data_IF_268862609021
#
_entry.id   IF_268862609021
#
_cell.length_a   1.000
_cell.length_b   1.000
_cell.length_c   1.000
_cell.angle_alpha   90.00
_cell.angle_beta   90.00
_cell.angle_gamma   90.00
#
_symmetry.space_group_name_H-M   'P 1'
#
loop_
_entity.id
_entity.type
_entity.pdbx_description
1 polymer ?
#
# COMPACT_ATOMS: atom_id res chain seq x y z
N UNK A 1 5.79 4.32 -13.94
CA UNK A 1 4.38 4.71 -12.98
C UNK A 1 4.99 6.15 -12.01
N UNK A 2 3.66 6.54 -11.88
CA UNK A 2 3.65 7.62 -10.50
C UNK A 2 3.41 7.39 -9.23
N UNK A 3 4.00 8.55 -8.43
CA UNK A 3 3.72 7.87 -7.37
C UNK A 3 3.53 9.71 -6.73
N UNK A 4 2.11 9.56 -6.15
CA UNK A 4 1.64 11.06 -5.62
C UNK A 4 1.56 10.77 -3.94
N UNK A 5 2.45 11.49 -3.71
CA UNK A 5 1.87 11.76 -1.77
C UNK A 5 1.01 12.68 -1.40
N UNK A 6 0.17 12.61 -0.07
CA UNK A 6 -0.10 14.14 0.45
C UNK A 6 -0.28 13.78 1.93
N UNK A 7 -0.12 15.00 1.66
CA UNK A 7 1.12 15.51 3.34
C UNK A 7 2.13 14.27 3.69
N UNK A 8 2.42 14.81 5.07
CA UNK A 8 3.57 14.60 5.56
C UNK A 8 4.01 13.42 5.34
N UNK A 9 2.95 12.13 5.78
CA UNK A 9 2.92 10.77 6.07
C UNK A 9 3.35 10.28 4.46
N UNK A 10 2.19 10.33 3.40
CA UNK A 10 2.50 9.96 1.82
C UNK A 10 3.36 10.87 1.46
N UNK A 11 4.33 11.75 1.89
CA UNK A 11 5.85 12.75 1.24
C UNK A 11 6.47 12.00 1.92
N UNK A 12 6.71 11.18 2.85
CA UNK A 12 8.31 10.68 3.87
C UNK A 12 8.18 9.00 3.01
N UNK A 13 6.99 8.75 2.44
CA UNK A 13 7.03 7.47 1.53
C UNK A 13 7.31 7.78 0.41
N UNK A 14 6.84 8.80 -0.16
CA UNK A 14 7.47 9.41 -1.27
C UNK A 14 8.75 9.33 -1.91
N UNK A 15 9.14 9.64 -0.83
CA UNK A 15 10.84 9.59 -0.83
C UNK A 15 11.40 8.54 -0.72
N UNK A 16 11.01 7.76 0.08
CA UNK A 16 12.09 6.30 -0.09
C UNK A 16 11.48 5.75 -1.45
N UNK A 17 10.13 6.21 -2.15
CA UNK A 17 10.12 5.46 -3.56
C UNK A 17 11.01 6.46 -4.44
N UNK A 18 11.89 7.22 -4.42
CA UNK A 18 12.39 7.96 -5.03
C UNK A 18 13.69 7.61 -5.40
N UNK A 19 13.99 6.50 -5.03
CA UNK A 19 15.22 5.96 -4.55
C UNK A 19 15.23 4.83 -6.09
N UNK A 20 14.24 4.53 -6.21
CA UNK A 20 13.64 3.33 -7.72
C UNK A 20 13.43 4.43 -8.52
N UNK A 21 14.55 4.31 -9.50
CA UNK A 21 14.20 5.49 -10.85
C UNK A 21 13.30 5.27 -11.91
N UNK A 22 12.49 3.85 -11.75
CA UNK A 22 11.38 3.26 -12.12
C UNK A 22 10.27 4.61 -12.34
N UNK A 23 9.78 5.07 -11.05
CA UNK A 23 8.72 5.96 -10.61
C UNK A 23 8.99 6.99 -10.79
N UNK A 24 8.02 7.78 -11.36
CA UNK A 24 7.88 9.39 -11.09
C UNK A 24 7.04 9.83 -9.76
N UNK A 25 8.48 10.12 -8.94
CA UNK A 25 7.71 11.18 -7.61
C UNK A 25 7.18 12.21 -7.55
N UNK A 26 5.57 12.57 -6.48
CA UNK A 26 4.90 13.57 -7.08
C UNK A 26 4.46 14.04 -5.34
N UNK A 27 4.80 15.04 -4.88
CA UNK A 27 4.67 15.29 -3.23
C UNK A 27 3.67 16.85 -3.10
N UNK A 28 2.73 16.69 -2.13
CA UNK A 28 1.36 17.55 -2.18
C UNK A 28 1.57 17.67 -0.54
N UNK A 29 1.81 19.18 0.04
CA UNK A 29 1.88 19.38 1.49
C UNK A 29 1.53 20.83 1.46
N UNK A 30 1.25 21.21 3.05
CA UNK A 30 1.22 22.55 3.21
C UNK A 30 2.21 23.30 3.84
N UNK A 31 3.38 22.04 4.04
CA UNK A 31 4.89 22.63 4.75
C UNK A 31 5.33 23.26 3.45
N UNK A 32 6.84 24.25 3.90
CA UNK A 32 7.45 24.95 3.06
C UNK A 32 8.10 23.59 2.63
N UNK A 33 8.79 23.46 0.94
CA UNK A 33 9.77 23.03 0.67
C UNK A 33 10.81 22.87 1.16
N UNK A 34 12.01 22.45 0.97
CA UNK A 34 13.37 22.39 1.40
C UNK A 34 13.91 23.23 0.12
N UNK A 35 13.42 23.10 -0.99
CA UNK A 35 14.30 23.66 -2.11
C UNK A 35 13.18 23.82 -2.75
N UNK A 36 13.78 24.20 -4.05
CA UNK A 36 12.62 24.25 -5.62
C UNK A 36 12.08 23.27 -5.95
N UNK A 37 11.33 22.41 -5.66
CA UNK A 37 11.14 21.28 -6.28
C UNK A 37 10.28 20.99 -7.36
N UNK A 38 10.11 20.82 -8.67
CA UNK A 38 8.83 21.13 -9.65
C UNK A 38 7.76 20.10 -9.40
N UNK A 39 8.60 18.99 -8.45
CA UNK A 39 7.47 17.98 -7.80
C UNK A 39 7.00 18.03 -6.98
N UNK A 40 6.74 19.25 -6.63
CA UNK A 40 6.38 19.56 -5.05
C UNK A 40 4.99 20.64 -5.22
N UNK A 41 3.98 20.13 -4.85
CA UNK A 41 3.09 21.32 -4.54
C UNK A 41 2.77 21.68 -3.16
N UNK A 42 2.53 22.94 -3.37
CA UNK A 42 2.24 23.74 -1.43
C UNK A 42 0.89 23.63 -1.40
N UNK A 43 0.45 22.98 -0.77
CA UNK A 43 -1.24 23.50 -0.61
C UNK A 43 -0.93 24.65 0.12
N UNK A 44 -2.05 25.73 -0.14
CA UNK A 44 -2.68 26.99 1.50
C UNK A 44 -2.60 26.00 2.67
N UNK A 45 -1.90 26.18 3.86
CA UNK A 45 -2.58 25.26 4.90
C UNK A 45 -4.15 25.82 5.50
N UNK A 46 -4.55 24.96 5.83
CA UNK A 46 -5.96 25.59 6.38
C UNK A 46 -6.47 24.73 7.57
N UNK A 47 -7.51 25.42 8.29
CA UNK A 47 -7.64 25.31 9.08
C UNK A 47 -8.11 24.10 10.26
N UNK A 48 -8.85 23.18 9.12
CA UNK A 48 -9.73 21.75 9.58
C UNK A 48 -9.45 21.15 8.36
N UNK A 49 -9.90 19.79 8.59
CA UNK A 49 -10.24 19.10 7.91
C UNK A 49 -11.02 19.31 6.48
N UNK A 50 -11.74 19.79 7.20
CA UNK A 50 -13.41 20.24 5.65
C UNK A 50 -13.29 21.24 5.11
N UNK A 51 -12.12 22.22 5.62
CA UNK A 51 -11.22 23.20 5.20
C UNK A 51 -10.82 23.26 3.72
N UNK A 52 -10.05 22.32 4.05
CA UNK A 52 -8.76 21.59 3.22
C UNK A 52 -10.33 20.99 1.82
N UNK A 53 -11.37 20.32 2.30
CA UNK A 53 -12.33 20.08 0.90
C UNK A 53 -13.20 21.24 0.35
N UNK A 54 -13.43 22.00 1.13
CA UNK A 54 -14.45 23.11 0.46
C UNK A 54 -13.69 24.44 -0.15
N UNK A 55 -12.31 24.22 -0.14
CA UNK A 55 -11.41 25.25 -0.85
C UNK A 55 -11.10 24.55 -2.14
N UNK A 56 -10.91 25.31 -3.27
CA UNK A 56 -10.91 24.73 -4.55
C UNK A 56 -8.78 24.89 -4.58
N UNK A 57 -8.32 23.82 -4.97
CA UNK A 57 -6.87 24.00 -4.83
C UNK A 57 -6.58 24.07 -6.23
N UNK A 58 -5.94 24.44 -6.90
CA UNK A 58 -5.52 24.85 -7.85
C UNK A 58 -4.48 24.28 -8.53
N UNK A 59 -4.70 22.64 -8.49
CA UNK A 59 -3.75 21.72 -8.78
C UNK A 59 -4.16 21.70 -10.50
N UNK A 60 -4.18 21.52 -11.35
CA UNK A 60 -4.94 21.41 -12.83
C UNK A 60 -3.22 21.29 -13.16
N UNK A 61 -2.84 22.69 -13.48
CA UNK A 61 -1.08 22.85 -13.66
C UNK A 61 -0.26 21.82 -13.51
N UNK A 62 -0.03 21.39 -11.96
CA UNK A 62 0.83 20.69 -11.55
C UNK A 62 0.43 19.30 -11.55
N UNK A 63 -1.40 18.72 -11.73
CA UNK A 63 -1.57 17.12 -11.93
C UNK A 63 -1.80 17.01 -13.84
N UNK A 64 -2.09 17.91 -14.25
CA UNK A 64 -2.19 17.40 -15.48
C UNK A 64 -1.34 16.74 -16.47
N UNK A 65 0.09 16.66 -16.11
CA UNK A 65 1.12 16.34 -16.48
C UNK A 65 1.35 14.76 -16.57
N UNK A 66 0.38 14.47 -15.28
CA UNK A 66 0.46 12.85 -14.91
C UNK A 66 -0.71 12.43 -15.28
N UNK A 67 -0.19 11.11 -16.12
CA UNK A 67 -1.47 10.26 -16.81
C UNK A 67 -0.79 8.74 -16.77
N UNK A 68 -1.43 7.71 -17.17
CA UNK A 68 -1.38 6.52 -16.93
C UNK A 68 -2.01 6.03 -15.55
N UNK A 69 -0.67 5.37 -14.74
CA UNK A 69 -0.64 4.79 -13.85
C UNK A 69 -0.43 5.51 -12.40
N UNK A 70 -1.04 5.64 -11.78
CA UNK A 70 -1.10 6.39 -10.31
C UNK A 70 -1.20 5.79 -9.06
N UNK A 71 -0.19 5.65 -7.53
CA UNK A 71 -0.31 5.49 -6.51
C UNK A 71 -0.37 6.33 -5.52
N UNK A 72 -1.31 6.42 -5.35
CA UNK A 72 -1.84 7.58 -4.35
C UNK A 72 -1.83 7.34 -2.97
N UNK A 73 -0.98 8.16 -2.16
CA UNK A 73 0.06 7.92 -1.16
C UNK A 73 -0.90 9.01 0.26
N UNK A 74 -1.59 8.36 1.01
CA UNK A 74 -2.01 9.43 2.06
C UNK A 74 -2.02 8.53 3.55
N UNK A 75 -2.23 9.53 4.63
CA UNK A 75 -2.05 9.01 5.70
C UNK A 75 -3.50 9.47 6.65
N UNK A 76 -3.76 8.56 7.63
CA UNK A 76 -5.41 8.81 8.06
C UNK A 76 -5.47 10.63 9.28
N UNK A 77 -4.40 10.57 9.70
CA UNK A 77 -4.54 11.28 11.20
C UNK A 77 -4.97 12.79 10.71
N UNK A 78 -4.08 13.29 9.71
CA UNK A 78 -3.69 15.22 9.74
C UNK A 78 -5.31 15.58 9.15
N UNK A 79 -5.14 17.18 9.22
CA UNK A 79 -5.99 18.17 8.45
C UNK A 79 -5.86 17.43 6.95
N UNK A 80 -4.81 18.08 6.44
CA UNK A 80 -4.69 17.89 5.03
C UNK A 80 -5.01 17.16 4.16
N UNK A 81 -4.78 15.22 4.60
CA UNK A 81 -6.04 14.71 4.08
C UNK A 81 -7.24 14.98 3.42
N UNK A 82 -8.16 16.15 4.60
CA UNK A 82 -9.54 16.76 3.57
C UNK A 82 -9.63 16.98 2.29
N UNK A 83 -8.40 17.26 1.69
CA UNK A 83 -8.04 17.70 -0.05
C UNK A 83 -7.80 16.36 -0.78
N UNK A 84 -8.19 15.16 -0.02
CA UNK A 84 -7.83 13.72 -0.90
C UNK A 84 -8.74 13.83 -2.21
N UNK A 85 -10.16 14.07 -1.85
CA UNK A 85 -11.29 13.66 -3.03
C UNK A 85 -10.77 15.09 -4.05
N UNK A 86 -10.57 16.10 -3.77
CA UNK A 86 -10.50 16.95 -4.89
C UNK A 86 -8.96 16.80 -5.39
N UNK A 87 -7.69 16.37 -4.57
CA UNK A 87 -6.93 15.86 -5.82
C UNK A 87 -7.10 14.41 -6.70
N UNK A 88 -7.90 13.65 -6.13
CA UNK A 88 -8.20 12.34 -6.94
C UNK A 88 -8.83 12.96 -8.12
N UNK A 89 -10.14 13.87 -7.98
CA UNK A 89 -10.83 14.21 -8.80
C UNK A 89 -9.66 14.63 -10.21
N UNK A 90 -9.11 15.58 -10.02
CA UNK A 90 -7.92 15.82 -10.88
C UNK A 90 -7.24 14.63 -11.88
N UNK A 91 -7.37 13.05 -10.63
CA UNK A 91 -6.65 12.49 -11.09
C UNK A 91 -7.86 11.31 -12.11
N UNK A 92 -8.98 11.45 -12.23
CA UNK A 92 -10.26 10.42 -13.05
C UNK A 92 -10.04 10.24 -14.28
N UNK A 93 -8.71 10.69 -14.79
CA UNK A 93 -8.48 10.05 -16.17
C UNK A 93 -7.17 9.07 -16.16
N UNK A 94 -6.95 8.39 -14.91
CA UNK A 94 -5.45 7.87 -14.19
C UNK A 94 -6.02 6.53 -13.82
N UNK A 95 -5.70 5.23 -14.11
CA UNK A 95 -5.62 4.33 -13.44
C UNK A 95 -4.85 4.57 -11.78
N UNK A 96 -5.44 4.45 -10.89
CA UNK A 96 -5.46 5.36 -9.57
C UNK A 96 -5.12 3.80 -8.61
N UNK A 97 -4.76 3.28 -7.85
CA UNK A 97 -4.55 2.74 -6.84
C UNK A 97 -4.10 3.51 -5.76
N UNK A 98 -4.97 3.29 -4.50
CA UNK A 98 -4.74 4.54 -3.34
C UNK A 98 -3.72 3.14 -2.37
N UNK A 99 -2.64 3.70 -1.88
CA UNK A 99 -1.99 3.26 -0.67
C UNK A 99 -1.68 4.15 1.18
N UNK A 100 -3.16 3.75 1.55
CA UNK A 100 -3.92 4.16 2.98
C UNK A 100 -2.97 3.59 4.32
N UNK A 101 -2.25 4.90 4.76
CA UNK A 101 -1.77 4.57 6.32
C UNK A 101 -2.68 4.61 7.15
N UNK A 102 -3.13 3.84 7.83
CA UNK A 102 -3.48 3.94 9.06
C UNK A 102 -2.85 3.82 10.46
N UNK A 103 -2.96 5.20 10.70
CA UNK A 103 -1.71 5.41 12.12
C UNK A 103 -1.77 4.57 13.34
N UNK A 104 -1.40 4.78 14.28
CA UNK A 104 -1.70 4.07 15.26
C UNK A 104 -2.76 5.03 16.42
N UNK A 105 -4.16 4.66 15.90
CA UNK A 105 -5.39 5.27 16.35
C UNK A 105 -5.52 5.39 18.12
N UNK A 106 -4.36 4.52 19.07
CA UNK A 106 -4.99 5.02 19.96
C UNK A 106 -3.76 5.57 20.74
N UNK A 107 -2.88 6.58 19.96
CA UNK A 107 -2.03 7.51 19.76
C UNK A 107 -3.00 8.85 19.95
N UNK A 108 -4.11 8.98 19.22
CA UNK A 108 -4.55 9.79 18.19
C UNK A 108 -5.53 10.80 19.58
N UNK A 109 -5.88 11.99 19.50
CA UNK A 109 -6.85 12.59 20.13
C UNK A 109 -8.78 12.12 18.86
N UNK A 110 -9.43 12.23 19.51
CA UNK A 110 -10.80 11.85 19.51
C UNK A 110 -11.13 12.16 17.87
N UNK A 111 -10.77 13.75 17.92
CA UNK A 111 -11.10 14.45 16.39
C UNK A 111 -10.28 13.73 15.43
N UNK A 112 -8.93 13.16 15.14
CA UNK A 112 -8.35 12.45 14.29
C UNK A 112 -8.63 11.43 14.47
N UNK A 113 -9.13 10.51 15.44
CA UNK A 113 -9.48 9.35 14.74
C UNK A 113 -10.57 8.92 13.86
N UNK A 114 -11.88 10.20 14.63
CA UNK A 114 -12.78 10.47 14.07
C UNK A 114 -13.00 10.66 12.10
N UNK A 115 -11.89 11.36 12.16
CA UNK A 115 -10.79 11.75 10.66
C UNK A 115 -10.49 10.81 9.75
N UNK A 116 -9.79 10.34 10.72
CA UNK A 116 -9.22 8.85 9.83
C UNK A 116 -10.28 7.70 9.65
N UNK A 117 -11.10 7.82 10.57
CA UNK A 117 -12.31 6.37 10.02
C UNK A 117 -12.97 6.89 8.73
N UNK A 118 -13.36 8.23 9.20
CA UNK A 118 -14.18 8.74 7.92
C UNK A 118 -13.62 8.92 6.26
N UNK A 119 -12.11 9.37 6.36
CA UNK A 119 -11.26 9.35 5.20
C UNK A 119 -11.16 7.88 4.83
N UNK A 120 -10.89 6.42 5.68
CA UNK A 120 -10.90 5.07 5.54
C UNK A 120 -11.59 4.49 4.86
N UNK A 121 -12.87 5.09 5.46
CA UNK A 121 -14.03 4.16 5.31
C UNK A 121 -14.71 4.70 3.01
N UNK A 122 -14.65 6.18 3.64
CA UNK A 122 -15.00 6.76 2.29
C UNK A 122 -14.12 6.59 1.02
N UNK A 123 -12.71 5.90 1.33
CA UNK A 123 -11.82 5.78 -0.06
C UNK A 123 -11.85 4.42 -0.06
N UNK A 124 -12.65 3.79 0.82
CA UNK A 124 -12.72 2.10 0.83
C UNK A 124 -13.85 2.18 -0.02
N UNK A 125 -15.05 2.55 -0.12
CA UNK A 125 -15.73 2.76 -0.49
C UNK A 125 -16.06 3.56 -2.33
N UNK A 126 -15.23 4.22 -2.14
CA UNK A 126 -15.20 4.79 -3.88
C UNK A 126 -13.97 3.39 -4.62
N UNK A 127 -13.45 2.52 -3.50
CA UNK A 127 -12.71 1.56 -4.73
C UNK A 127 -13.60 0.43 -4.82
N UNK A 128 -14.75 0.17 -3.85
CA UNK A 128 -15.42 -0.86 -4.30
C UNK A 128 -16.19 -0.83 -5.02
N UNK A 129 -16.38 0.65 -6.03
CA UNK A 129 -17.41 1.25 -6.29
C UNK A 129 -16.97 1.56 -8.02
N UNK A 130 -15.34 0.56 -8.00
CA UNK A 130 -14.49 0.73 -8.98
C UNK A 130 -14.08 2.09 -9.44
N UNK A 131 -14.33 3.34 -8.65
CA UNK A 131 -14.14 4.67 -8.88
C UNK A 131 -12.26 4.93 -8.91
N UNK A 132 -11.62 3.42 -8.04
CA UNK A 132 -10.33 3.08 -7.94
C UNK A 132 -9.92 1.73 -8.49
N UNK A 133 -9.15 1.76 -8.62
CA UNK A 133 -7.97 0.69 -9.01
C UNK A 133 -8.50 -0.45 -7.66
N UNK A 134 -7.53 0.19 -6.53
CA UNK A 134 -7.73 -0.53 -5.26
C UNK A 134 -7.40 -0.03 -4.58
N UNK A 135 -7.85 -0.24 -3.02
CA UNK A 135 -7.02 0.54 -2.08
C UNK A 135 -6.03 -0.50 -1.18
N UNK A 136 -4.67 -0.22 -0.99
CA UNK A 136 -3.99 -1.52 -0.19
C UNK A 136 -3.85 -0.23 1.25
N UNK A 137 -4.63 -1.21 2.24
CA UNK A 137 -4.41 -0.43 3.60
C UNK A 137 -3.21 -1.20 4.33
N UNK A 138 -2.29 -0.05 4.97
CA UNK A 138 -1.41 -0.29 5.83
C UNK A 138 -1.64 0.26 7.59
N UNK A 139 -1.67 -0.77 8.13
CA UNK A 139 -1.27 -0.03 9.62
C UNK A 139 -0.05 -0.12 10.14
N UNK A 140 0.51 1.73 10.73
CA UNK A 140 1.79 1.26 11.13
C UNK A 140 1.85 0.23 12.44
N UNK A 141 1.10 0.10 13.21
CA UNK A 141 1.07 -0.80 14.20
C UNK A 141 1.33 -2.28 13.68
N UNK A 142 1.19 -3.05 12.76
CA UNK A 142 1.13 -4.06 12.14
C UNK A 142 2.42 -3.76 11.02
N UNK A 143 2.82 -2.97 10.79
CA UNK A 143 4.52 -2.96 10.02
C UNK A 143 5.50 -2.99 11.63
N UNK A 144 5.17 -2.29 12.50
CA UNK A 144 5.82 -2.16 13.59
C UNK A 144 6.43 -3.74 14.24
N UNK A 145 5.00 -4.75 14.63
CA UNK A 145 4.84 -5.75 14.82
C UNK A 145 5.68 -6.56 13.94
N UNK A 146 5.45 -6.78 12.51
CA UNK A 146 6.44 -6.93 11.25
C UNK A 146 7.95 -6.80 11.70
N UNK A 147 8.37 -5.72 12.02
CA UNK A 147 9.98 -5.58 12.20
C UNK A 147 10.29 -6.04 13.38
N UNK A 148 9.56 -6.01 14.72
CA UNK A 148 9.98 -6.06 15.70
C UNK A 148 10.55 -4.65 16.64
N UNK A 149 11.46 -5.11 17.31
CA UNK A 149 12.27 -3.72 17.74
C UNK A 149 12.70 -2.75 17.13
N UNK A 150 12.37 -1.57 17.13
CA UNK A 150 12.79 -0.19 16.20
C UNK A 150 13.52 1.03 17.19
N UNK A 151 14.41 1.69 17.18
CA UNK A 151 14.59 2.49 17.64
C UNK A 151 13.71 3.74 17.51
N UNK A 152 14.08 4.34 18.72
CA UNK A 152 12.57 5.77 18.13
C UNK A 152 13.35 6.70 17.39
N UNK A 153 14.65 6.79 17.49
CA UNK A 153 15.31 7.76 16.20
C UNK A 153 14.86 6.78 15.07
N UNK A 154 14.90 7.60 13.60
CA UNK A 154 13.98 6.82 12.67
C UNK A 154 13.18 6.13 12.73
N UNK A 155 12.33 5.93 13.75
CA UNK A 155 11.06 4.97 14.02
C UNK A 155 10.04 5.18 12.43
N UNK A 156 10.04 5.57 11.90
CA UNK A 156 9.20 6.49 10.50
C UNK A 156 9.24 5.66 9.71
N UNK A 157 11.14 6.40 9.39
CA UNK A 157 12.28 6.13 8.33
C UNK A 157 12.11 4.60 8.21
N UNK A 158 12.04 3.68 9.40
CA UNK A 158 12.17 2.01 9.11
C UNK A 158 10.73 1.35 8.60
N UNK A 159 9.69 2.03 9.05
CA UNK A 159 8.34 1.48 8.95
C UNK A 159 8.12 1.73 7.25
N UNK A 160 9.05 2.99 6.94
CA UNK A 160 8.61 3.54 5.23
C UNK A 160 9.50 2.60 4.31
N UNK A 161 10.56 2.14 4.99
CA UNK A 161 11.47 1.71 4.37
C UNK A 161 11.04 0.11 3.98
N UNK A 162 10.39 -0.73 4.53
CA UNK A 162 9.69 -2.06 4.99
C UNK A 162 8.20 -1.93 3.75
N UNK A 163 7.40 -0.72 4.03
CA UNK A 163 6.34 -0.44 3.17
C UNK A 163 6.56 -0.78 1.74
N UNK A 164 7.65 0.27 1.62
CA UNK A 164 8.44 0.87 0.27
C UNK A 164 8.94 -0.80 -0.66
N UNK A 165 9.85 -0.93 0.39
CA UNK A 165 10.19 -2.28 -0.48
C UNK A 165 9.45 -3.52 -0.47
N UNK A 166 8.75 -3.43 0.33
CA UNK A 166 7.34 -4.80 0.16
C UNK A 166 6.80 -4.53 -1.11
N UNK A 167 6.24 -2.94 -1.13
CA UNK A 167 5.48 -3.12 -2.30
C UNK A 167 5.77 -2.49 -3.78
N UNK A 168 7.27 -2.36 -3.26
CA UNK A 168 8.22 -1.98 -4.93
C UNK A 168 7.89 -3.87 -5.16
N UNK A 169 8.61 -4.97 -4.45
CA UNK A 169 8.75 -5.93 -4.92
C UNK A 169 7.52 -6.64 -5.95
N UNK A 170 6.35 -6.20 -5.24
CA UNK A 170 5.01 -6.66 -5.23
C UNK A 170 4.89 -6.19 -6.77
N UNK A 171 5.16 -4.82 -6.95
CA UNK A 171 5.01 -4.17 -8.18
C UNK A 171 5.77 -4.77 -9.10
N UNK A 172 7.40 -5.39 -9.17
CA UNK A 172 8.00 -5.90 -9.94
C UNK A 172 7.22 -7.71 -10.22
N UNK A 173 6.57 -8.38 -9.05
CA UNK A 173 5.85 -9.03 -9.72
C UNK A 173 4.94 -9.58 -10.46
N UNK A 174 4.08 -8.47 -10.48
CA UNK A 174 3.02 -8.17 -10.53
C UNK A 174 3.08 -7.72 -12.23
N UNK A 175 4.02 -7.26 -12.43
CA UNK A 175 4.79 -6.74 -14.01
C UNK A 175 5.67 -7.96 -14.53
N UNK A 176 5.79 -9.27 -14.21
CA UNK A 176 7.29 -9.93 -14.51
C UNK A 176 6.39 -11.60 -14.49
N UNK A 177 6.72 -12.32 -15.39
CA UNK A 177 6.38 -13.45 -15.61
C UNK A 177 7.24 -14.43 -14.47
N UNK A 178 6.65 -15.42 -13.73
CA UNK A 178 7.16 -16.35 -12.55
C UNK A 178 7.85 -17.56 -13.59
N UNK A 179 8.74 -18.17 -12.74
CA UNK A 179 9.13 -19.57 -13.39
C UNK A 179 8.41 -20.59 -13.37
N UNK A 180 7.24 -20.30 -12.68
CA UNK A 180 5.90 -21.51 -11.79
C UNK A 180 5.31 -20.76 -11.16
N UNK A 181 3.87 -20.89 -11.21
CA UNK A 181 3.16 -20.15 -10.47
C UNK A 181 1.39 -20.80 -11.24
N UNK A 182 0.52 -20.20 -10.56
CA UNK A 182 -1.09 -20.54 -10.50
C UNK A 182 -1.51 -19.55 -10.56
N UNK A 183 -0.94 -18.20 -11.18
CA UNK A 183 -1.27 -16.76 -10.62
C UNK A 183 -2.64 -16.86 -11.50
N UNK A 184 -3.37 -15.97 -11.22
CA UNK A 184 -4.60 -15.42 -12.11
C UNK A 184 -5.28 -14.34 -11.43
N UNK A 185 -6.43 -14.05 -12.53
CA UNK A 185 -6.59 -12.26 -12.20
C UNK A 185 -7.47 -12.38 -11.02
N UNK A 186 -7.32 -11.29 -10.25
CA UNK A 186 -7.68 -11.02 -9.06
C UNK A 186 -9.12 -10.68 -8.95
N UNK A 187 -10.13 -11.58 -8.56
CA UNK A 187 -11.66 -10.66 -8.42
C UNK A 187 -11.99 -9.59 -8.51
N UNK A 188 -12.78 -8.88 -9.86
CA UNK A 188 -13.13 -7.54 -9.87
C UNK A 188 -13.37 -6.81 -8.43
N UNK A 189 -14.10 -7.86 -7.74
CA UNK A 189 -15.08 -7.06 -6.92
C UNK A 189 -14.39 -6.95 -5.44
N UNK A 190 -13.06 -7.65 -5.41
CA UNK A 190 -11.78 -7.26 -4.10
C UNK A 190 -11.01 -6.49 -4.78
N UNK A 191 -11.48 -5.01 -4.02
CA UNK A 191 -10.83 -3.71 -4.56
C UNK A 191 -9.79 -3.31 -3.36
N UNK A 192 -10.20 -4.17 -2.17
CA UNK A 192 -9.64 -3.30 -1.07
C UNK A 192 -8.34 -4.78 -0.76
N UNK A 193 -7.61 -4.31 -0.08
CA UNK A 193 -6.32 -5.44 -0.23
C UNK A 193 -5.38 -4.83 1.29
N UNK A 194 -4.60 -5.93 1.45
CA UNK A 194 -3.30 -5.75 2.21
C UNK A 194 -1.86 -6.00 1.76
N UNK A 195 -0.66 -5.97 1.95
CA UNK A 195 0.54 -6.60 1.59
C UNK A 195 1.25 -7.34 2.95
N UNK A 196 2.20 -8.13 2.71
CA UNK A 196 2.86 -8.63 3.97
C UNK A 196 4.30 -9.69 3.28
N UNK A 197 4.84 -9.57 4.19
CA UNK A 197 5.98 -10.45 4.49
C UNK A 197 5.75 -12.17 4.54
N UNK A 198 6.06 -12.80 4.36
CA UNK A 198 6.28 -14.46 3.95
C UNK A 198 7.22 -14.73 4.28
N UNK A 199 7.46 -15.60 5.75
CA UNK A 199 8.81 -16.52 5.99
C UNK A 199 9.06 -17.41 5.00
N UNK A 200 10.07 -17.52 4.01
CA UNK A 200 10.19 -19.05 3.43
C UNK A 200 10.32 -19.97 3.71
N UNK A 201 11.14 -20.30 4.87
CA UNK A 201 11.14 -21.49 5.39
C UNK A 201 9.64 -22.03 6.67
N UNK A 202 9.34 -21.17 6.67
CA UNK A 202 8.04 -21.16 7.55
C UNK A 202 6.97 -21.34 7.09
N UNK A 203 6.20 -20.40 6.28
CA UNK A 203 5.48 -19.87 5.44
C UNK A 203 4.89 -18.97 6.83
N UNK A 204 4.96 -18.22 7.94
CA UNK A 204 4.31 -17.49 8.52
C UNK A 204 3.98 -16.36 7.69
N UNK A 205 2.90 -15.63 7.89
CA UNK A 205 2.64 -14.28 7.14
C UNK A 205 2.47 -13.28 8.38
N UNK A 206 3.22 -12.35 8.26
CA UNK A 206 3.14 -10.73 8.45
C UNK A 206 2.49 -9.93 7.71
N UNK A 207 1.38 -9.53 8.08
CA UNK A 207 0.81 -8.97 7.16
C UNK A 207 0.90 -7.67 7.60
N UNK A 208 0.92 -6.24 6.89
CA UNK A 208 0.63 -5.15 7.01
C UNK A 208 -0.72 -4.64 7.43
N UNK A 209 -2.31 -5.36 8.02
CA UNK A 209 -3.31 -4.71 7.94
C UNK A 209 -3.59 -6.28 7.91
N UNK A 210 -4.81 -5.96 9.29
CA UNK A 210 -5.76 -7.04 9.33
C UNK A 210 -6.94 -7.00 8.47
N UNK A 211 -7.02 -7.81 7.53
CA UNK A 211 -8.39 -7.84 6.62
C UNK A 211 -9.50 -8.58 7.29
N UNK A 212 -10.64 -8.10 7.34
CA UNK A 212 -12.33 -9.12 7.37
C UNK A 212 -12.08 -10.18 6.11
N UNK A 213 -12.97 -11.27 6.20
CA UNK A 213 -13.33 -11.62 5.16
C UNK A 213 -12.50 -11.92 3.90
N UNK A 214 -11.12 -12.59 4.27
CA UNK A 214 -10.35 -12.63 2.57
C UNK A 214 -10.74 -13.12 2.14
N UNK A 215 -11.18 -12.99 0.74
CA UNK A 215 -11.59 -13.47 -0.35
C UNK A 215 -10.24 -14.23 -1.22
N UNK A 216 -9.07 -13.58 -1.30
CA UNK A 216 -8.29 -13.69 -2.20
C UNK A 216 -6.91 -13.89 -1.41
N UNK A 217 -5.82 -14.86 -2.00
CA UNK A 217 -4.91 -14.61 -1.32
C UNK A 217 -3.56 -15.00 -2.61
N UNK A 218 -2.55 -14.17 -2.57
CA UNK A 218 -1.54 -14.13 -4.01
C UNK A 218 -0.06 -14.38 -3.23
N UNK A 219 0.59 -15.36 -3.49
CA UNK A 219 2.00 -15.36 -2.96
C UNK A 219 3.04 -15.29 -3.84
N UNK A 220 3.83 -14.59 -3.76
CA UNK A 220 5.03 -13.96 -4.50
C UNK A 220 6.42 -15.08 -3.89
N UNK A 221 6.91 -15.78 -4.50
CA UNK A 221 8.19 -16.41 -3.86
C UNK A 221 9.44 -15.76 -4.55
N UNK A 222 10.14 -15.18 -4.36
CA UNK A 222 11.27 -14.34 -5.25
C UNK A 222 13.08 -15.85 -4.17
N UNK A 223 13.40 -16.40 -5.26
CA UNK A 223 13.63 -17.85 -5.19
C UNK A 223 15.55 -17.71 -5.73
N UNK A 224 16.64 -17.99 -5.55
CA UNK A 224 17.81 -17.48 -6.13
C UNK A 224 17.82 -18.83 -6.72
N UNK A 225 18.63 -18.68 -8.15
CA UNK A 225 18.48 -19.44 -9.16
C UNK A 225 19.35 -20.64 -9.06
N UNK A 226 20.29 -20.39 -7.92
CA UNK A 226 20.83 -21.86 -7.73
C UNK A 226 20.30 -22.65 -7.05
N UNK A 227 19.41 -22.57 -6.01
CA UNK A 227 17.89 -22.62 -5.29
C UNK A 227 16.96 -23.31 -6.65
N UNK A 228 16.26 -22.75 -7.22
CA UNK A 228 16.04 -22.94 -8.27
C UNK A 228 15.69 -24.72 -9.14
N UNK A 229 17.41 -23.95 -9.00
CA UNK A 229 17.69 -25.60 -9.92
C UNK A 229 18.17 -26.71 -9.59
N UNK A 230 18.80 -26.70 -7.88
CA UNK A 230 18.99 -27.33 -7.59
C UNK A 230 18.32 -28.02 -6.18
N UNK A 231 17.25 -27.20 -5.64
CA UNK A 231 16.20 -27.99 -4.42
C UNK A 231 15.24 -28.38 -5.55
N UNK A 232 15.25 -30.07 -5.63
CA UNK A 232 13.81 -30.57 -6.28
C UNK A 232 12.78 -30.87 -5.17
N UNK A 233 12.93 -30.42 -3.96
CA UNK A 233 11.65 -30.45 -3.10
C UNK A 233 11.19 -28.69 -2.61
N UNK A 234 11.81 -28.20 -3.48
CA UNK A 234 11.37 -26.60 -3.54
C UNK A 234 10.22 -26.17 -3.26
N UNK A 235 9.51 -27.03 -4.41
CA UNK A 235 8.39 -26.38 -5.17
C UNK A 235 7.11 -27.59 -4.34
N UNK A 236 7.74 -28.68 -3.68
CA UNK A 236 6.73 -29.35 -2.98
C UNK A 236 6.04 -28.75 -1.95
N UNK A 237 7.20 -27.98 -0.97
CA UNK A 237 6.70 -27.38 -0.19
C UNK A 237 6.50 -26.00 -0.27
N UNK A 238 6.64 -25.11 -0.72
CA UNK A 238 5.73 -23.96 -1.51
C UNK A 238 4.04 -24.34 -1.72
N UNK A 239 4.12 -25.55 -2.63
CA UNK A 239 2.45 -26.34 -2.73
C UNK A 239 1.90 -26.53 -1.53
N UNK A 240 2.63 -27.04 -0.25
CA UNK A 240 1.68 -27.62 0.77
C UNK A 240 1.72 -25.76 1.55
N UNK A 241 2.97 -25.67 2.07
CA UNK A 241 2.63 -23.99 2.32
C UNK A 241 1.25 -23.36 2.26
N UNK A 242 0.97 -23.11 1.06
CA UNK A 242 -0.03 -22.57 0.48
C UNK A 242 -0.82 -23.33 0.35
N UNK A 243 -1.42 -24.32 0.12
CA UNK A 243 -2.63 -25.36 0.33
C UNK A 243 -2.91 -24.94 1.85
N UNK A 244 -2.18 -24.83 2.86
CA UNK A 244 -2.87 -25.01 4.42
C UNK A 244 -3.42 -23.84 4.52
N UNK A 245 -2.81 -22.76 3.68
CA UNK A 245 -3.44 -21.43 3.61
C UNK A 245 -4.88 -21.15 3.42
N UNK A 246 -5.29 -22.06 2.66
CA UNK A 246 -6.63 -22.46 1.47
C UNK A 246 -7.59 -22.29 2.63
N UNK A 247 -8.05 -21.40 2.76
CA UNK A 247 -9.84 -21.80 3.82
C UNK A 247 -10.87 -21.92 3.02
N UNK A 248 -11.73 -22.47 3.27
CA UNK A 248 -13.25 -22.43 2.56
C UNK A 248 -13.37 -21.16 1.73
N UNK A 249 -13.97 -20.73 1.09
CA UNK A 249 -14.30 -19.78 -0.06
C UNK A 249 -13.38 -18.86 -0.18
N UNK A 250 -11.87 -19.36 -0.35
CA UNK A 250 -10.86 -17.84 -0.40
C UNK A 250 -9.72 -18.56 -1.63
N UNK A 251 -9.86 -17.91 -2.46
CA UNK A 251 -8.93 -18.18 -3.33
C UNK A 251 -7.83 -18.27 -3.18
N UNK A 252 -6.38 -19.00 -3.56
CA UNK A 252 -5.28 -19.12 -2.84
C UNK A 252 -4.30 -19.20 -4.09
N UNK A 253 -3.35 -18.60 -4.97
CA UNK A 253 -2.87 -18.22 -6.26
C UNK A 253 -1.14 -17.87 -5.32
N UNK A 254 0.13 -18.62 -6.12
CA UNK A 254 1.10 -18.36 -5.64
C UNK A 254 1.94 -18.20 -7.27
N UNK A 255 3.16 -17.48 -7.50
CA UNK A 255 4.16 -17.40 -8.36
C UNK A 255 5.37 -17.20 -7.58
N UNK A 256 6.46 -18.29 -8.43
CA UNK A 256 7.56 -18.22 -7.97
C UNK A 256 8.87 -17.58 -8.81
N UNK A 257 9.44 -16.73 -8.91
CA UNK A 257 10.40 -15.99 -9.57
C UNK A 257 11.51 -16.23 -9.20
N UNK A 258 12.42 -15.89 -10.27
CA UNK A 258 14.06 -15.92 -9.90
C UNK A 258 14.38 -14.41 -9.36
N UNK A 259 15.20 -14.15 -8.60
CA UNK A 259 15.89 -13.34 -7.85
C UNK A 259 17.58 -13.04 -7.63
N UNK A 260 18.11 -12.12 -8.22
CA UNK A 260 19.89 -12.21 -7.96
C UNK A 260 19.83 -11.60 -6.75
N UNK A 261 18.98 -11.34 -5.67
CA UNK A 261 19.23 -11.13 -4.35
C UNK A 261 19.79 -12.63 -3.55
N UNK A 262 20.92 -12.42 -2.63
CA UNK A 262 21.24 -12.95 -2.38
C UNK A 262 20.30 -14.00 -1.11
N UNK A 263 19.44 -13.51 -0.19
CA UNK A 263 18.26 -14.58 0.30
C UNK A 263 16.87 -14.76 -1.10
N UNK A 264 16.15 -15.56 -0.06
CA UNK A 264 14.87 -15.95 -0.67
C UNK A 264 13.86 -15.41 0.24
N UNK A 265 12.85 -14.43 -0.26
CA UNK A 265 11.73 -13.47 0.01
C UNK A 265 10.88 -14.16 -0.34
N UNK A 266 9.72 -13.99 0.19
CA UNK A 266 8.30 -14.15 0.20
C UNK A 266 7.35 -13.10 0.86
N UNK A 267 6.12 -12.36 -0.16
CA UNK A 267 5.82 -11.35 -0.16
C UNK A 267 4.01 -12.16 -0.15
N UNK A 268 3.29 -11.91 0.21
CA UNK A 268 1.77 -12.09 0.39
C UNK A 268 0.85 -10.54 -0.27
N UNK A 269 -0.26 -10.60 -0.86
CA UNK A 269 -0.91 -10.02 -1.05
C UNK A 269 -1.97 -10.59 -0.86
N UNK A 270 -3.20 -10.25 0.36
CA UNK A 270 -4.55 -10.42 0.21
C UNK A 270 -5.52 -9.79 0.20
N UNK A 271 -6.51 -9.79 -0.20
CA UNK A 271 -7.82 -8.72 -1.24
C UNK A 271 -9.32 -9.60 0.11
N UNK A 272 -10.16 -8.58 0.00
CA UNK A 272 -11.82 -8.38 0.31
C UNK A 272 -11.96 -7.52 -0.39
N UNK A 273 -13.52 -8.05 -0.94
CA UNK A 273 -14.87 -7.49 -0.93
C UNK A 273 -15.59 -6.49 0.18
N UNK A 274 -15.08 -6.66 1.08
CA UNK A 274 -15.60 -6.02 2.85
C UNK A 274 -15.13 -4.89 3.10
N UNK A 275 -15.46 -3.65 3.65
CA UNK A 275 -14.94 -2.33 3.58
C UNK A 275 -14.33 -2.89 5.51
N UNK A 276 -13.55 -2.67 5.57
CA UNK A 276 -12.75 -2.51 7.28
C UNK A 276 -12.70 -0.77 7.69
N UNK A 277 -14.01 -1.29 8.79
CA UNK A 277 -14.12 -0.03 9.93
C UNK A 277 -13.90 -1.21 11.03
N UNK A 278 -13.63 -0.63 12.41
CA UNK A 278 -13.38 -0.81 13.49
C UNK A 278 -14.54 -1.25 14.13
N UNK A 279 -14.49 -2.32 14.90
CA UNK A 279 -15.62 -2.74 15.44
C UNK A 279 -16.69 -1.76 16.10
N UNK A 280 -17.70 -1.14 15.70
CA UNK A 280 -18.46 -0.60 17.29
C UNK A 280 -18.89 -1.56 18.08
N UNK A 281 -18.11 -0.77 19.16
CA UNK A 281 -18.56 -0.98 20.32
C UNK A 281 -19.58 -1.09 20.57
N UNK A 282 -21.04 -1.85 20.17
CA UNK A 282 -22.36 -1.57 20.97
C UNK A 282 -22.39 -1.54 22.10
#
# INVERSE_FOLDING_TARGET
MNIIGLGQAGCSIVDKFADYSQYNTYKIDSALPFLNDKNYYRLEERRDFEDYEKNPHNLQGFLERISGEVTFIVGGAGNIPGASLRILECLKGCRTNILYIKPDVELLNKESVDRERVLRGVLQEYARSAVFENICLIDNAKVEEALGDIPVIGYYDKLNDLIVSTKHMINIFQNTIPVVGTLSIPLKVCRISTIGNVDVATGEEKMFFSLDLIREKVYYYAIGRKKLETDGSLLKKIKEQVKSKAKSNQKVSYGIYETDYEDDYAFCVAYTSKVQLDEETA
#
